data_IF_378629289556
#
_entry.id   IF_378629289556
#
_cell.length_a   1.000
_cell.length_b   1.000
_cell.length_c   1.000
_cell.angle_alpha   90.00
_cell.angle_beta   90.00
_cell.angle_gamma   90.00
#
_symmetry.space_group_name_H-M   'P 1'
#
loop_
_entity.id
_entity.type
_entity.pdbx_description
1 polymer ?
#
# COMPACT_ATOMS: atom_id res chain seq x y z
N UNK A 1 41.69 -37.65 -15.93
CA UNK A 1 41.13 -36.23 -16.06
C UNK A 1 39.97 -36.18 -16.91
N UNK A 2 38.89 -35.78 -16.30
CA UNK A 2 37.34 -35.51 -16.87
C UNK A 2 37.21 -34.52 -16.82
N UNK A 3 37.22 -33.33 -17.61
CA UNK A 3 36.35 -31.98 -17.87
C UNK A 3 35.19 -32.02 -17.99
N UNK A 4 34.37 -31.62 -17.09
CA UNK A 4 32.92 -31.38 -17.07
C UNK A 4 32.72 -29.88 -17.13
N UNK A 5 32.45 -29.73 -18.39
CA UNK A 5 31.78 -28.46 -18.75
C UNK A 5 30.66 -27.92 -18.92
N UNK A 6 29.68 -27.81 -17.90
CA UNK A 6 28.93 -27.57 -17.42
C UNK A 6 28.42 -26.44 -18.61
N UNK A 7 27.47 -26.06 -19.65
CA UNK A 7 26.63 -25.40 -20.02
C UNK A 7 25.48 -24.65 -19.56
N UNK A 8 25.54 -23.64 -18.84
CA UNK A 8 24.81 -23.12 -18.32
C UNK A 8 23.44 -22.47 -19.45
N UNK A 9 22.10 -22.42 -19.33
CA UNK A 9 20.77 -22.55 -19.78
C UNK A 9 20.84 -20.94 -20.54
N UNK A 10 20.91 -20.48 -21.60
CA UNK A 10 20.85 -19.04 -21.89
C UNK A 10 19.65 -18.15 -21.41
N UNK A 11 18.98 -18.73 -20.59
CA UNK A 11 17.47 -18.57 -20.53
C UNK A 11 17.79 -17.86 -19.12
N UNK A 12 18.50 -17.82 -17.97
CA UNK A 12 18.91 -16.95 -17.32
C UNK A 12 19.52 -16.04 -17.41
N UNK A 13 20.28 -15.73 -18.29
CA UNK A 13 21.43 -14.75 -19.07
C UNK A 13 19.87 -13.64 -19.51
N UNK A 14 19.11 -14.37 -19.96
CA UNK A 14 18.32 -13.31 -20.88
C UNK A 14 17.40 -12.33 -19.37
N UNK A 15 16.66 -13.09 -19.04
CA UNK A 15 16.52 -13.11 -17.40
C UNK A 15 17.24 -11.60 -16.57
N UNK A 16 18.41 -12.13 -16.41
CA UNK A 16 19.50 -11.19 -15.76
C UNK A 16 19.57 -9.58 -16.31
N UNK A 17 19.13 -9.68 -17.59
CA UNK A 17 19.36 -8.43 -18.76
C UNK A 17 18.16 -7.86 -18.65
N UNK A 18 16.93 -8.35 -18.62
CA UNK A 18 15.57 -7.82 -18.27
C UNK A 18 15.22 -7.25 -16.81
N UNK A 19 15.71 -7.54 -15.96
CA UNK A 19 15.95 -7.08 -14.75
C UNK A 19 16.78 -5.64 -14.91
N UNK A 20 17.77 -5.81 -15.89
CA UNK A 20 18.73 -4.58 -15.59
C UNK A 20 18.33 -3.41 -16.25
N UNK A 21 17.30 -3.69 -17.33
CA UNK A 21 16.92 -2.69 -18.02
C UNK A 21 15.65 -2.19 -17.47
N UNK A 22 14.97 -3.10 -16.42
CA UNK A 22 14.14 -2.21 -16.02
C UNK A 22 14.52 -1.34 -14.65
N UNK A 23 15.83 -1.92 -14.17
CA UNK A 23 16.40 -0.30 -13.12
C UNK A 23 16.74 0.64 -13.97
N UNK A 24 17.14 0.91 -15.56
CA UNK A 24 18.16 1.87 -16.21
C UNK A 24 17.06 2.90 -16.79
N UNK A 25 15.61 3.03 -16.57
CA UNK A 25 14.69 4.32 -16.61
C UNK A 25 13.84 4.04 -15.60
N UNK A 26 14.73 4.99 -14.55
CA UNK A 26 14.12 5.91 -13.57
C UNK A 26 15.11 7.63 -13.59
N UNK A 27 14.43 8.19 -14.50
CA UNK A 27 14.99 9.26 -15.06
C UNK A 27 13.88 9.67 -16.09
N UNK A 28 12.86 9.57 -15.66
CA UNK A 28 11.77 10.50 -15.97
C UNK A 28 11.44 11.67 -15.15
N UNK A 29 11.48 12.71 -15.48
CA UNK A 29 10.90 13.92 -14.86
C UNK A 29 9.71 13.93 -15.02
N UNK A 30 9.42 14.07 -14.10
CA UNK A 30 7.03 13.92 -14.12
C UNK A 30 7.05 15.23 -14.58
N UNK A 31 5.73 14.95 -15.44
CA UNK A 31 5.11 16.11 -16.47
C UNK A 31 5.13 17.42 -15.02
N UNK A 32 6.12 18.49 -15.60
CA UNK A 32 6.29 19.21 -14.97
C UNK A 32 5.16 20.69 -14.86
N UNK A 33 3.48 20.04 -14.82
CA UNK A 33 2.52 21.21 -14.43
C UNK A 33 2.69 21.57 -12.60
N UNK A 34 3.99 22.31 -12.79
CA UNK A 34 4.05 22.77 -11.01
C UNK A 34 2.47 22.68 -10.11
N UNK A 35 2.98 22.12 -8.85
CA UNK A 35 1.94 22.16 -8.18
C UNK A 35 2.11 23.85 -7.61
N UNK A 36 0.47 24.00 -7.51
CA UNK A 36 0.03 25.41 -7.49
C UNK A 36 -0.93 25.22 -6.51
N UNK A 37 -0.61 26.47 -5.44
CA UNK A 37 -1.40 26.78 -4.59
C UNK A 37 -2.80 27.08 -4.39
N UNK A 38 -3.84 27.37 -4.06
CA UNK A 38 -5.10 27.73 -4.38
C UNK A 38 -5.66 28.78 -2.87
N UNK A 39 -5.32 29.96 -3.13
CA UNK A 39 -5.59 30.92 -2.00
C UNK A 39 -6.57 32.18 -2.28
N UNK A 40 -7.74 31.81 -1.85
CA UNK A 40 -8.31 31.09 -0.50
C UNK A 40 -8.32 29.71 -0.98
N UNK A 41 -8.48 29.39 -0.16
CA UNK A 41 -9.59 27.71 -0.77
C UNK A 41 -10.38 27.93 -1.68
N UNK A 42 -11.26 26.45 -2.06
CA UNK A 42 -12.15 27.21 -2.84
C UNK A 42 -13.04 25.89 -2.45
N UNK A 43 -14.36 26.00 -1.96
CA UNK A 43 -15.58 25.13 -2.09
C UNK A 43 -16.36 24.66 -3.16
N UNK A 44 -15.94 23.22 -4.08
CA UNK A 44 -16.61 22.76 -5.18
C UNK A 44 -17.46 21.42 -4.86
N UNK A 45 -18.37 20.83 -5.74
CA UNK A 45 -18.43 19.88 -5.84
C UNK A 45 -18.24 19.10 -7.07
N UNK A 46 -17.17 18.21 -6.97
CA UNK A 46 -16.58 17.56 -7.59
C UNK A 46 -17.29 16.26 -8.66
N UNK A 47 -17.48 16.19 -9.36
CA UNK A 47 -18.43 15.40 -10.47
C UNK A 47 -17.39 14.41 -10.51
N UNK A 48 -18.05 12.53 -10.42
CA UNK A 48 -16.54 12.29 -10.37
C UNK A 48 -17.14 11.23 -11.44
N UNK A 49 -16.13 10.16 -12.36
CA UNK A 49 -16.18 9.17 -13.16
C UNK A 49 -17.42 8.14 -12.93
N UNK A 50 -17.62 7.75 -11.76
CA UNK A 50 -18.70 6.89 -11.37
C UNK A 50 -19.71 7.34 -11.26
N UNK A 51 -19.89 9.04 -11.62
CA UNK A 51 -21.33 9.36 -11.45
C UNK A 51 -21.69 9.82 -10.15
N UNK A 52 -20.64 9.55 -9.21
CA UNK A 52 -20.98 10.55 -7.67
C UNK A 52 -20.59 11.65 -8.02
N UNK A 53 -20.89 12.40 -6.52
CA UNK A 53 -20.22 13.23 -6.37
C UNK A 53 -19.34 13.62 -4.73
N UNK A 54 -19.15 14.55 -4.72
CA UNK A 54 -18.48 15.40 -3.89
C UNK A 54 -18.12 16.78 -3.59
N UNK A 55 -18.53 16.66 -2.43
CA UNK A 55 -17.89 18.28 -2.09
C UNK A 55 -16.44 18.10 -1.46
N UNK A 56 -15.69 19.35 -1.71
CA UNK A 56 -14.18 19.61 -1.50
C UNK A 56 -13.78 20.75 -1.06
N UNK A 57 -12.76 21.27 0.26
CA UNK A 57 -12.55 22.41 -0.03
C UNK A 57 -11.13 22.46 -1.19
N UNK A 58 -10.85 23.07 -2.46
CA UNK A 58 -10.07 22.87 -2.94
C UNK A 58 -8.39 23.72 -2.40
N UNK A 59 -7.11 23.09 -2.38
CA UNK A 59 -6.20 23.53 -1.50
C UNK A 59 -4.99 23.96 -2.17
N UNK A 60 -4.45 22.95 -3.16
CA UNK A 60 -3.41 22.88 -4.77
C UNK A 60 -4.47 22.06 -5.67
N UNK A 61 -3.67 21.98 -6.71
CA UNK A 61 -3.88 21.14 -8.38
C UNK A 61 -2.23 21.43 -8.89
N UNK A 62 -2.45 20.26 -9.51
CA UNK A 62 -0.93 20.10 -10.45
C UNK A 62 -1.43 19.20 -11.68
N UNK A 63 -0.39 18.71 -12.31
CA UNK A 63 -0.92 18.11 -13.58
C UNK A 63 -1.27 16.82 -13.12
N UNK A 64 -1.09 16.55 -12.31
CA UNK A 64 -1.56 15.11 -11.73
C UNK A 64 -2.66 15.08 -11.26
N UNK A 65 -3.00 15.71 -10.39
CA UNK A 65 -4.72 15.95 -10.31
C UNK A 65 -4.57 16.92 -8.59
N UNK A 66 -5.78 16.99 -8.28
CA UNK A 66 -6.12 18.23 -7.14
C UNK A 66 -5.50 17.19 -5.72
N UNK A 67 -5.65 18.41 -4.55
CA UNK A 67 -5.46 17.92 -3.26
C UNK A 67 -6.38 19.43 -2.21
N UNK A 68 -7.32 18.33 -1.44
CA UNK A 68 -8.35 19.55 -0.77
C UNK A 68 -8.22 19.09 0.56
N UNK A 69 -9.55 19.06 1.38
CA UNK A 69 -10.50 19.07 2.42
C UNK A 69 -10.89 17.15 1.86
N UNK A 70 -11.32 16.54 0.62
CA UNK A 70 -11.69 15.57 0.54
C UNK A 70 -10.31 14.57 0.27
N UNK A 71 -9.76 14.98 0.57
CA UNK A 71 -8.23 14.12 0.20
C UNK A 71 -7.68 14.43 -0.94
N UNK A 72 -6.70 14.11 -1.44
CA UNK A 72 -6.03 13.85 -3.27
C UNK A 72 -7.02 13.16 -4.34
N UNK A 73 -7.33 13.92 -5.44
CA UNK A 73 -8.04 13.37 -6.11
C UNK A 73 -7.51 13.20 -7.75
N UNK A 74 -6.69 12.24 -8.21
CA UNK A 74 -6.46 12.58 -9.79
C UNK A 74 -7.56 12.91 -10.64
N UNK A 75 -7.30 13.46 -11.83
CA UNK A 75 -7.87 14.17 -12.66
C UNK A 75 -8.80 13.27 -13.84
N UNK A 76 -8.07 12.07 -14.02
CA UNK A 76 -9.01 10.87 -14.53
C UNK A 76 -10.30 10.31 -14.03
N UNK A 77 -10.31 10.64 -12.55
CA UNK A 77 -11.34 10.21 -11.53
C UNK A 77 -12.54 11.26 -11.80
N UNK A 78 -12.40 12.39 -12.19
CA UNK A 78 -13.52 13.66 -12.60
C UNK A 78 -13.96 13.34 -13.77
N UNK A 79 -15.48 13.38 -13.84
CA UNK A 79 -15.48 13.77 -15.67
C UNK A 79 -14.99 15.30 -15.88
N UNK A 80 -14.27 14.80 -17.49
CA UNK A 80 -13.50 16.10 -17.58
C UNK A 80 -14.30 17.39 -17.85
N UNK A 81 -15.87 17.48 -18.30
CA UNK A 81 -16.68 18.92 -17.29
C UNK A 81 -16.07 19.28 -16.14
N UNK A 82 -16.04 18.53 -15.28
CA UNK A 82 -16.39 18.73 -13.41
C UNK A 82 -14.75 19.17 -13.19
N UNK A 83 -13.68 18.93 -14.08
CA UNK A 83 -12.02 18.89 -14.33
C UNK A 83 -12.39 20.43 -14.65
N UNK A 84 -13.03 20.74 -15.85
CA UNK A 84 -12.78 22.29 -16.21
C UNK A 84 -13.67 23.21 -15.36
N UNK A 85 -14.68 22.64 -14.40
CA UNK A 85 -15.43 23.58 -13.89
C UNK A 85 -14.23 23.80 -12.20
N UNK A 86 -13.76 22.92 -11.82
CA UNK A 86 -12.70 23.24 -10.82
C UNK A 86 -11.49 24.22 -11.29
N UNK A 87 -11.14 23.68 -12.08
CA UNK A 87 -10.02 24.53 -13.03
C UNK A 87 -10.37 25.93 -13.09
N UNK A 88 -11.51 26.04 -13.23
CA UNK A 88 -12.27 27.30 -14.13
C UNK A 88 -12.31 28.24 -12.42
N UNK A 89 -12.51 27.52 -11.29
CA UNK A 89 -12.70 28.13 -9.93
C UNK A 89 -11.44 28.59 -9.43
N UNK A 90 -10.28 27.65 -10.08
CA UNK A 90 -8.80 27.76 -8.76
C UNK A 90 -8.12 28.13 -9.64
N UNK A 91 -8.31 28.72 -10.81
CA UNK A 91 -6.93 29.56 -12.11
C UNK A 91 -7.60 30.95 -11.81
N UNK A 92 -6.48 32.06 -10.98
CA UNK A 92 -6.82 32.86 -10.86
C UNK A 92 -7.32 34.21 -12.44
N UNK A 93 -7.70 35.14 -12.44
CA UNK A 93 -8.21 35.66 -13.35
C UNK A 93 -7.03 36.88 -13.84
N UNK A 94 -6.74 36.22 -15.52
CA UNK A 94 -6.05 36.85 -16.40
C UNK A 94 -4.26 36.27 -15.75
N UNK A 95 -4.27 35.21 -15.06
CA UNK A 95 -3.15 34.07 -15.06
C UNK A 95 -3.09 33.40 -16.38
N UNK A 96 -2.03 34.01 -17.60
CA UNK A 96 -2.13 32.91 -18.80
C UNK A 96 -1.39 31.99 -18.32
N UNK A 97 -0.47 31.88 -17.91
CA UNK A 97 0.22 30.70 -17.00
C UNK A 97 -0.34 29.39 -16.81
N UNK A 98 -1.41 29.79 -15.75
CA UNK A 98 -2.01 28.87 -15.42
C UNK A 98 -3.07 27.95 -16.06
N UNK A 99 -3.97 29.12 -16.58
CA UNK A 99 -4.86 28.72 -17.67
C UNK A 99 -4.10 27.77 -19.03
N UNK A 100 -2.98 28.08 -19.18
CA UNK A 100 -2.21 27.03 -20.27
C UNK A 100 -1.97 25.72 -19.71
N UNK A 101 -1.24 25.75 -18.39
CA UNK A 101 -1.87 24.42 -17.65
C UNK A 101 -2.50 23.58 -17.16
N UNK A 102 -3.79 24.30 -16.76
CA UNK A 102 -5.22 24.28 -17.13
C UNK A 102 -5.73 23.58 -18.48
N UNK A 103 -6.13 24.41 -19.55
CA UNK A 103 -5.76 23.85 -20.64
C UNK A 103 -5.27 22.63 -21.41
N UNK A 104 -3.91 22.16 -20.67
CA UNK A 104 -3.49 21.01 -21.34
C UNK A 104 -3.98 19.73 -19.96
N UNK A 105 -4.19 20.14 -18.59
CA UNK A 105 -5.06 19.03 -17.96
C UNK A 105 -6.19 18.70 -18.79
N UNK A 106 -6.69 19.31 -19.03
CA UNK A 106 -8.37 19.12 -19.33
C UNK A 106 -8.40 18.34 -21.09
N UNK A 107 -7.42 18.72 -21.45
CA UNK A 107 -6.83 18.43 -23.27
C UNK A 107 -6.61 16.95 -22.75
N UNK A 108 -5.75 16.64 -22.15
CA UNK A 108 -5.08 15.49 -21.60
C UNK A 108 -6.17 14.46 -21.03
N UNK A 109 -7.30 14.27 -20.82
CA UNK A 109 -8.37 13.50 -20.18
C UNK A 109 -9.48 12.80 -21.07
N UNK A 110 -9.24 11.25 -20.77
CA UNK A 110 -9.62 10.27 -22.35
C UNK A 110 -11.23 10.68 -22.64
N UNK A 111 -12.01 11.38 -21.41
CA UNK A 111 -13.32 11.78 -21.69
C UNK A 111 -13.35 13.29 -22.23
N UNK A 112 -12.33 13.90 -22.83
CA UNK A 112 -12.23 15.23 -22.96
C UNK A 112 -13.57 15.61 -23.79
N UNK A 113 -14.13 15.34 -24.83
CA UNK A 113 -15.59 15.43 -25.81
C UNK A 113 -15.95 17.15 -25.61
N UNK A 114 -16.89 17.07 -25.01
CA UNK A 114 -17.38 19.12 -25.25
C UNK A 114 -16.55 19.85 -24.11
N UNK A 115 -15.71 19.30 -23.34
CA UNK A 115 -14.67 19.96 -22.60
C UNK A 115 -13.69 20.34 -23.09
N UNK A 116 -13.33 20.03 -23.90
CA UNK A 116 -11.92 20.58 -24.67
C UNK A 116 -12.30 22.22 -25.15
N UNK A 117 -13.30 21.85 -26.33
CA UNK A 117 -13.89 23.47 -26.95
C UNK A 117 -14.27 24.22 -25.82
N UNK A 118 -14.95 23.93 -24.48
CA UNK A 118 -15.23 24.91 -23.86
C UNK A 118 -14.02 25.52 -23.33
N UNK A 119 -12.95 24.72 -22.98
CA UNK A 119 -11.60 24.86 -22.08
C UNK A 119 -11.04 25.68 -22.33
N UNK A 120 -10.83 25.52 -24.45
CA UNK A 120 -9.79 26.46 -24.89
C UNK A 120 -10.88 27.55 -24.85
N UNK A 121 -11.72 27.55 -25.26
CA UNK A 121 -12.48 29.08 -25.27
C UNK A 121 -12.12 30.13 -24.05
N UNK A 122 -12.36 29.13 -22.94
CA UNK A 122 -12.31 29.83 -21.57
C UNK A 122 -10.82 30.15 -21.23
N UNK A 123 -9.70 29.53 -21.83
CA UNK A 123 -8.59 29.60 -21.28
C UNK A 123 -7.98 31.29 -22.83
N UNK A 124 -8.60 31.39 -23.71
CA UNK A 124 -7.97 32.48 -24.70
C UNK A 124 -8.64 33.65 -23.86
N UNK A 125 -10.22 33.61 -23.02
CA UNK A 125 -10.54 34.93 -22.11
C UNK A 125 -9.50 35.02 -21.20
N UNK A 126 -8.89 33.74 -21.01
CA UNK A 126 -7.64 34.11 -19.87
C UNK A 126 -6.52 35.10 -20.69
N UNK A 127 -6.63 34.97 -21.87
CA UNK A 127 -5.55 36.13 -22.37
C UNK A 127 -4.26 34.94 -22.92
N UNK A 128 -4.70 33.56 -23.13
CA UNK A 128 -3.93 32.51 -23.99
C UNK A 128 -3.79 32.49 -25.21
N UNK A 129 -2.84 33.37 -26.05
CA UNK A 129 -2.14 33.46 -27.12
C UNK A 129 -2.16 32.37 -27.89
N UNK A 130 -2.23 31.92 -29.01
CA UNK A 130 -1.55 30.90 -30.37
C UNK A 130 -0.83 30.32 -29.94
N UNK A 131 0.42 30.85 -29.35
CA UNK A 131 1.47 29.75 -28.58
C UNK A 131 1.32 29.53 -27.85
N UNK A 132 1.00 30.00 -26.99
CA UNK A 132 0.13 29.32 -25.42
C UNK A 132 -0.76 28.17 -25.75
N UNK A 133 -1.62 28.61 -26.54
CA UNK A 133 -2.87 27.19 -26.94
C UNK A 133 -1.79 25.91 -27.80
N UNK A 134 -0.79 26.26 -28.14
CA UNK A 134 0.06 25.00 -29.01
C UNK A 134 0.87 24.61 -28.02
N UNK A 135 1.39 25.20 -26.58
CA UNK A 135 2.18 24.87 -25.98
C UNK A 135 1.51 23.91 -25.50
N UNK A 136 0.11 24.55 -24.64
CA UNK A 136 -1.24 23.75 -23.49
C UNK A 136 -1.18 22.59 -24.47
N UNK A 137 -1.52 21.92 -25.80
CA UNK A 137 -1.40 21.05 -26.45
C UNK A 137 -0.53 20.08 -26.39
N UNK A 138 0.60 20.70 -26.81
CA UNK A 138 2.27 19.74 -26.58
C UNK A 138 1.82 18.92 -25.37
N UNK A 139 1.97 19.76 -23.89
CA UNK A 139 1.96 19.13 -23.27
C UNK A 139 0.94 18.73 -22.66
N UNK A 140 -0.57 18.55 -23.29
CA UNK A 140 -1.43 17.91 -23.10
C UNK A 140 -0.56 16.12 -23.59
N UNK A 141 -0.45 16.08 -24.74
CA UNK A 141 -0.04 15.09 -24.84
C UNK A 141 0.74 14.49 -24.00
N UNK A 142 1.99 14.85 -23.78
CA UNK A 142 2.87 14.75 -22.88
C UNK A 142 1.93 13.92 -21.04
N UNK A 143 1.17 14.64 -21.16
CA UNK A 143 0.74 14.33 -19.96
C UNK A 143 -0.48 12.84 -20.02
N UNK A 144 -0.91 13.00 -21.49
CA UNK A 144 -1.42 11.84 -21.93
C UNK A 144 -1.03 10.76 -21.88
N UNK A 145 0.14 10.75 -22.56
CA UNK A 145 1.26 9.64 -22.27
C UNK A 145 2.26 9.21 -21.69
N UNK A 146 2.53 10.20 -20.18
CA UNK A 146 2.93 9.78 -19.02
C UNK A 146 1.77 8.73 -18.16
N UNK A 147 0.15 9.15 -18.75
CA UNK A 147 -0.67 8.75 -17.76
C UNK A 147 -0.62 7.00 -18.04
N UNK A 148 -0.90 6.79 -19.68
CA UNK A 148 -1.31 5.96 -20.47
C UNK A 148 0.22 4.73 -19.88
N UNK A 149 1.33 5.22 -19.80
CA UNK A 149 2.79 4.40 -19.45
C UNK A 149 2.54 4.05 -17.82
N UNK A 150 1.99 5.50 -17.17
CA UNK A 150 1.43 4.59 -15.71
C UNK A 150 0.47 3.27 -15.90
N UNK A 151 -0.58 4.23 -16.50
CA UNK A 151 -1.43 2.70 -16.54
C UNK A 151 -1.47 1.85 -16.84
N UNK A 152 -0.52 1.13 -17.58
CA UNK A 152 0.56 0.12 -18.84
C UNK A 152 0.92 0.01 -17.66
N UNK A 153 2.35 0.77 -16.51
CA UNK A 153 3.20 0.05 -15.75
C UNK A 153 2.22 -0.34 -14.35
N UNK A 154 1.23 0.17 -14.00
CA UNK A 154 0.21 -0.36 -13.08
C UNK A 154 -0.92 -2.13 -13.88
N UNK A 155 -0.87 -1.76 -14.82
CA UNK A 155 -1.51 -3.04 -15.57
C UNK A 155 -0.70 -4.19 -14.91
N UNK A 156 0.67 -4.09 -15.66
CA UNK A 156 1.33 -4.82 -15.72
C UNK A 156 1.86 -5.69 -14.29
N UNK A 157 1.92 -4.61 -13.54
CA UNK A 157 2.19 -5.14 -12.22
C UNK A 157 1.20 -6.20 -11.52
N UNK A 158 -0.08 -5.09 -11.84
CA UNK A 158 -1.26 -5.62 -11.44
C UNK A 158 -1.25 -7.74 -11.66
N UNK A 159 -1.20 -8.05 -13.41
CA UNK A 159 -0.29 -8.94 -14.34
C UNK A 159 0.51 -9.72 -13.29
N UNK A 160 1.49 -8.95 -13.43
CA UNK A 160 2.69 -9.95 -12.50
C UNK A 160 2.21 -10.50 -11.34
N UNK A 161 1.47 -9.39 -10.17
CA UNK A 161 0.56 -9.74 -8.91
C UNK A 161 -0.47 -10.95 -8.94
N UNK A 162 -1.06 -11.13 -9.83
CA UNK A 162 -2.41 -11.74 -10.45
C UNK A 162 -1.67 -12.83 -11.15
N UNK A 163 -0.55 -13.22 -11.59
CA UNK A 163 0.13 -14.34 -12.38
C UNK A 163 0.38 -15.39 -11.17
N UNK A 164 0.46 -16.56 -11.21
CA UNK A 164 0.48 -17.75 -10.58
C UNK A 164 1.68 -17.86 -10.68
N UNK A 165 2.67 -17.19 -11.45
CA UNK A 165 3.91 -17.20 -11.79
C UNK A 165 4.80 -16.60 -10.95
N UNK A 166 4.45 -15.80 -10.01
CA UNK A 166 4.71 -14.03 -9.73
C UNK A 166 4.79 -15.07 -8.03
N UNK A 167 3.88 -15.63 -7.60
CA UNK A 167 3.86 -16.64 -6.54
C UNK A 167 4.05 -18.21 -6.11
N UNK A 168 6.28 -17.66 -6.87
CA UNK A 168 6.96 -18.77 -6.12
C UNK A 168 7.28 -18.95 -4.48
N UNK A 169 5.93 -18.46 -3.89
CA UNK A 169 6.17 -18.64 -2.26
C UNK A 169 6.30 -19.85 -2.28
N UNK A 170 7.21 -20.51 -1.32
CA UNK A 170 7.35 -22.04 -1.09
C UNK A 170 6.11 -22.79 -0.52
N UNK A 171 4.67 -23.56 -0.99
CA UNK A 171 3.74 -24.59 -0.42
C UNK A 171 4.32 -25.11 0.98
N UNK A 172 5.49 -24.93 0.69
CA UNK A 172 6.12 -26.04 2.36
C UNK A 172 6.08 -25.16 3.56
N UNK A 173 5.43 -25.64 4.63
CA UNK A 173 5.13 -24.74 5.72
C UNK A 173 6.93 -24.91 6.00
N UNK A 174 6.61 -23.54 7.40
CA UNK A 174 8.19 -23.15 8.11
C UNK A 174 8.31 -24.32 9.01
N UNK A 175 9.92 -24.77 9.08
CA UNK A 175 9.93 -25.76 10.17
C UNK A 175 10.69 -24.92 10.86
N UNK A 176 10.78 -25.45 12.26
CA UNK A 176 11.74 -24.85 13.00
C UNK A 176 13.16 -24.85 12.62
N UNK A 177 13.91 -23.34 12.74
CA UNK A 177 15.38 -23.26 12.06
C UNK A 177 15.71 -23.78 13.60
N UNK A 178 17.02 -24.32 13.04
CA UNK A 178 18.25 -24.47 14.19
C UNK A 178 18.72 -23.32 14.67
N UNK A 179 19.42 -23.39 15.76
CA UNK A 179 20.18 -21.85 16.47
C UNK A 179 20.85 -21.55 15.42
N UNK A 180 21.36 -22.66 15.05
CA UNK A 180 22.82 -21.66 14.24
C UNK A 180 22.19 -21.51 13.20
N UNK A 181 21.02 -22.19 12.07
CA UNK A 181 20.34 -21.89 10.88
C UNK A 181 19.61 -20.12 11.43
N UNK A 182 19.16 -20.04 12.64
CA UNK A 182 18.48 -18.94 12.71
C UNK A 182 19.59 -17.80 12.87
N UNK A 183 20.69 -17.99 13.60
CA UNK A 183 21.76 -17.05 13.90
C UNK A 183 22.01 -16.64 12.61
N UNK A 184 22.63 -17.48 11.65
CA UNK A 184 22.97 -17.14 10.46
C UNK A 184 22.29 -16.47 9.10
N UNK A 185 21.03 -17.43 9.43
CA UNK A 185 19.61 -16.34 8.32
C UNK A 185 19.25 -14.97 9.23
N UNK A 186 19.89 -14.36 10.17
CA UNK A 186 19.37 -13.96 10.95
C UNK A 186 20.61 -12.36 10.59
N UNK A 187 21.84 -12.82 10.58
CA UNK A 187 23.18 -11.84 10.12
C UNK A 187 22.94 -11.46 8.56
N UNK A 188 21.97 -12.39 7.57
CA UNK A 188 21.66 -12.29 6.23
C UNK A 188 20.54 -10.87 6.25
N UNK A 189 19.84 -11.40 7.19
CA UNK A 189 18.79 -10.21 7.06
C UNK A 189 19.15 -8.66 7.33
N UNK A 190 20.02 -8.63 8.66
CA UNK A 190 20.43 -7.35 8.78
C UNK A 190 20.97 -6.92 7.65
N UNK A 191 21.94 -7.76 7.17
CA UNK A 191 22.59 -7.46 5.75
C UNK A 191 21.89 -6.74 4.66
N UNK A 192 21.28 -7.90 4.59
CA UNK A 192 19.95 -7.23 3.50
C UNK A 192 19.21 -5.60 3.60
N UNK A 193 19.15 -5.54 5.10
CA UNK A 193 18.38 -4.24 5.51
C UNK A 193 18.97 -3.00 5.49
N UNK A 194 20.45 -3.18 5.62
CA UNK A 194 21.37 -2.42 5.77
C UNK A 194 21.62 -2.17 4.16
N UNK A 195 21.32 -2.59 3.53
CA UNK A 195 21.33 -2.69 1.94
C UNK A 195 20.33 -2.18 1.34
N UNK A 196 19.10 -2.19 2.18
CA UNK A 196 18.31 -1.55 1.27
C UNK A 196 18.26 -0.10 1.62
N UNK A 197 18.62 0.49 2.89
CA UNK A 197 18.66 1.48 3.45
C UNK A 197 19.84 1.89 2.65
N UNK A 198 21.26 1.38 2.59
CA UNK A 198 22.21 2.34 1.94
C UNK A 198 21.73 2.28 0.37
N UNK A 199 21.23 1.80 -0.40
CA UNK A 199 20.54 2.18 -1.58
C UNK A 199 19.76 3.43 -1.94
N UNK A 200 19.22 3.92 -0.75
CA UNK A 200 18.24 5.45 -0.90
C UNK A 200 19.29 5.89 0.09
N UNK A 201 20.65 5.91 0.16
CA UNK A 201 21.36 7.11 1.00
C UNK A 201 21.71 6.98 2.61
N UNK A 202 20.98 6.34 3.06
CA UNK A 202 20.83 6.04 4.69
C UNK A 202 21.83 5.11 5.03
N UNK A 203 22.20 5.18 6.45
CA UNK A 203 23.31 4.38 7.47
C UNK A 203 22.31 4.17 8.34
N UNK A 204 22.40 3.08 9.60
CA UNK A 204 21.22 2.89 10.72
C UNK A 204 22.67 2.24 11.42
N UNK A 205 22.08 2.93 12.95
CA UNK A 205 22.63 2.22 14.22
C UNK A 205 21.63 0.91 14.38
N UNK A 206 22.38 -0.18 14.78
CA UNK A 206 21.33 -1.36 15.09
C UNK A 206 21.08 -1.74 16.90
N UNK A 207 19.98 -1.69 16.70
CA UNK A 207 19.59 -1.99 18.12
C UNK A 207 18.59 -3.61 18.53
N UNK A 208 19.64 -4.18 18.68
CA UNK A 208 19.36 -5.94 18.90
C UNK A 208 18.54 -6.23 20.05
N UNK A 209 17.41 -7.62 19.40
CA UNK A 209 16.94 -8.50 20.71
C UNK A 209 16.49 -9.92 20.20
N UNK A 210 15.82 -10.74 21.22
CA UNK A 210 15.97 -12.09 20.77
C UNK A 210 15.05 -12.28 19.33
N UNK A 211 13.93 -11.91 18.70
CA UNK A 211 13.33 -12.23 17.86
C UNK A 211 13.28 -11.12 16.85
N UNK A 212 13.62 -9.40 17.20
CA UNK A 212 13.43 -8.15 16.68
C UNK A 212 14.65 -8.15 16.46
N UNK A 213 15.05 -6.61 15.47
CA UNK A 213 16.24 -6.36 14.96
C UNK A 213 15.67 -4.69 14.61
N UNK A 214 16.05 -3.52 15.46
CA UNK A 214 16.08 -2.21 15.07
C UNK A 214 17.00 -1.96 14.44
N UNK A 215 16.37 -1.22 12.80
CA UNK A 215 17.80 -0.44 12.49
C UNK A 215 17.06 1.37 12.31
N UNK A 216 17.74 2.17 12.83
CA UNK A 216 17.32 3.58 12.92
C UNK A 216 18.60 4.25 11.95
N UNK A 217 18.37 5.15 11.78
CA UNK A 217 19.11 6.60 11.32
C UNK A 217 19.77 7.23 12.15
N UNK A 218 19.80 6.92 13.37
CA UNK A 218 19.38 7.78 14.65
C UNK A 218 20.51 7.21 15.70
N UNK A 219 21.40 7.27 16.54
CA UNK A 219 22.19 6.84 17.76
C UNK A 219 21.07 7.44 18.81
N UNK A 220 20.06 7.56 18.69
CA UNK A 220 19.01 8.06 19.87
C UNK A 220 19.17 6.55 20.77
N UNK A 221 18.84 6.28 21.90
CA UNK A 221 19.10 5.54 22.79
C UNK A 221 17.30 4.59 22.92
N UNK A 222 16.23 5.54 22.65
CA UNK A 222 15.57 5.51 22.80
C UNK A 222 15.36 4.15 21.46
N UNK A 223 15.98 4.01 20.61
CA UNK A 223 15.37 3.13 19.66
C UNK A 223 16.16 1.09 20.19
N UNK A 224 16.41 1.48 21.41
CA UNK A 224 16.85 0.42 22.33
C UNK A 224 15.62 -0.02 22.64
N UNK A 225 15.18 1.25 23.37
CA UNK A 225 13.69 0.67 23.80
C UNK A 225 12.86 0.48 22.63
N UNK A 226 12.55 0.87 21.93
CA UNK A 226 11.89 0.45 20.30
C UNK A 226 12.30 -0.86 20.12
N UNK A 227 13.20 -1.50 20.10
CA UNK A 227 13.34 -2.75 19.87
C UNK A 227 13.50 -4.16 21.49
N UNK A 228 13.06 -3.33 22.46
CA UNK A 228 12.54 -4.14 23.77
C UNK A 228 11.42 -4.29 23.49
N UNK A 229 10.29 -3.41 23.18
CA UNK A 229 9.30 -2.94 23.17
C UNK A 229 8.45 -4.10 22.12
N UNK A 230 8.96 -4.09 20.99
CA UNK A 230 8.65 -5.00 19.57
C UNK A 230 8.67 -6.06 20.20
N UNK A 231 10.41 -6.46 21.27
CA UNK A 231 10.38 -7.82 21.44
C UNK A 231 8.81 -8.38 22.63
N UNK A 232 8.56 -7.73 23.22
CA UNK A 232 7.54 -7.69 24.27
C UNK A 232 5.96 -8.39 23.58
N UNK A 233 5.98 -7.14 22.34
CA UNK A 233 4.73 -7.45 21.82
C UNK A 233 4.77 -8.71 20.80
N UNK A 234 5.92 -9.29 20.60
CA UNK A 234 6.36 -10.15 19.76
C UNK A 234 6.20 -11.52 20.66
N UNK A 235 6.49 -11.31 21.30
CA UNK A 235 6.12 -12.70 22.84
C UNK A 235 4.91 -12.40 23.57
N UNK A 236 4.37 -11.63 22.86
CA UNK A 236 2.73 -11.84 23.31
C UNK A 236 1.86 -12.09 22.57
N UNK A 237 2.10 -11.81 21.23
CA UNK A 237 1.36 -12.42 20.13
C UNK A 237 1.81 -14.03 19.73
N UNK A 238 3.07 -14.53 19.96
CA UNK A 238 3.90 -16.01 19.68
C UNK A 238 2.67 -16.34 20.79
N UNK A 239 2.51 -16.43 22.10
CA UNK A 239 1.88 -17.24 23.33
C UNK A 239 -0.02 -16.52 22.59
N UNK A 240 -0.36 -15.98 22.34
CA UNK A 240 -1.77 -15.95 21.73
C UNK A 240 -2.20 -16.81 20.56
N UNK A 241 -0.57 -16.66 19.42
CA UNK A 241 -1.03 -17.79 18.34
C UNK A 241 -0.96 -19.09 18.77
N UNK A 242 0.09 -19.23 19.74
CA UNK A 242 0.43 -20.27 20.13
C UNK A 242 -0.95 -21.21 20.96
N UNK A 243 -1.62 -20.30 21.96
CA UNK A 243 -3.32 -20.88 22.13
C UNK A 243 -4.03 -20.93 21.37
N UNK A 244 -4.11 -20.81 20.08
CA UNK A 244 -4.99 -20.77 19.15
C UNK A 244 -4.32 -22.27 18.20
N UNK A 245 -2.85 -22.82 18.56
CA UNK A 245 -2.75 -23.53 17.81
C UNK A 245 -2.13 -23.61 16.36
N UNK A 246 -1.41 -22.25 16.30
CA UNK A 246 -0.35 -21.86 15.65
C UNK A 246 0.83 -21.69 15.78
N UNK A 247 1.95 -21.98 15.30
CA UNK A 247 3.03 -22.17 15.62
C UNK A 247 3.76 -20.81 14.98
N UNK A 248 4.39 -19.75 14.99
CA UNK A 248 5.36 -18.98 14.88
C UNK A 248 6.73 -19.41 14.58
N UNK A 249 7.09 -20.22 13.43
CA UNK A 249 8.60 -20.55 13.24
C UNK A 249 9.49 -19.28 12.62
N UNK A 250 9.41 -18.79 13.39
CA UNK A 250 10.86 -17.70 12.92
C UNK A 250 11.99 -18.11 11.98
N UNK A 251 12.14 -17.49 11.40
CA UNK A 251 13.20 -18.16 10.96
C UNK A 251 14.90 -17.37 10.64
N UNK A 252 14.59 -16.21 11.36
CA UNK A 252 15.82 -15.26 11.51
C UNK A 252 14.55 -13.98 12.28
N UNK A 253 15.87 -13.05 12.85
CA UNK A 253 15.37 -12.11 13.38
C UNK A 253 14.74 -10.83 12.59
N UNK A 254 14.02 -10.68 12.76
CA UNK A 254 13.39 -9.38 11.72
C UNK A 254 13.64 -7.87 11.84
N UNK A 255 14.01 -7.50 11.07
CA UNK A 255 14.47 -6.35 10.80
C UNK A 255 13.22 -5.15 10.63
N UNK A 256 13.62 -4.38 11.61
CA UNK A 256 12.34 -3.05 11.34
C UNK A 256 12.84 -2.09 11.30
N UNK A 257 13.05 -1.45 9.85
CA UNK A 257 13.84 -0.77 9.52
C UNK A 257 13.20 1.15 10.17
N UNK A 258 13.15 2.37 11.02
CA UNK A 258 12.97 3.42 10.88
C UNK A 258 13.16 4.14 10.14
N UNK A 259 12.64 4.82 9.17
CA UNK A 259 12.95 5.80 8.18
C UNK A 259 13.12 7.07 8.94
N UNK A 260 13.97 7.82 8.70
CA UNK A 260 13.46 9.24 9.12
C UNK A 260 13.25 10.46 8.36
N UNK A 261 13.40 9.99 7.19
CA UNK A 261 13.26 11.15 5.87
C UNK A 261 12.07 10.87 4.94
N UNK A 262 11.25 11.27 4.56
CA UNK A 262 9.91 11.21 3.83
C UNK A 262 10.76 11.00 2.53
N UNK A 263 11.78 11.68 1.63
CA UNK A 263 11.88 11.35 0.38
C UNK A 263 12.49 9.93 -0.05
N UNK A 264 13.09 9.92 1.28
CA UNK A 264 14.26 8.68 1.16
C UNK A 264 12.79 7.51 1.48
N UNK A 265 12.02 7.70 2.37
CA UNK A 265 10.80 6.89 2.55
C UNK A 265 10.40 6.57 1.08
N UNK A 266 10.30 7.76 0.17
CA UNK A 266 9.34 6.82 -1.17
C UNK A 266 10.24 6.94 -2.17
N UNK A 267 11.48 6.86 -2.23
CA UNK A 267 12.50 6.16 -2.70
C UNK A 267 12.71 4.76 -2.04
N UNK A 268 12.61 4.40 -1.29
CA UNK A 268 12.37 2.81 -1.02
C UNK A 268 11.41 2.19 -1.19
N UNK A 269 10.16 3.02 -1.23
CA UNK A 269 8.94 2.10 -1.43
C UNK A 269 8.81 2.44 -2.62
N UNK A 270 9.02 3.04 -3.52
CA UNK A 270 9.21 3.31 -4.68
C UNK A 270 10.14 2.16 -5.65
N UNK A 271 11.51 2.11 -4.99
CA UNK A 271 12.38 1.66 -5.99
C UNK A 271 12.36 -0.09 -5.61
N UNK A 272 12.23 -0.35 -4.55
CA UNK A 272 12.35 -1.45 -3.88
C UNK A 272 10.99 -2.46 -3.83
N UNK A 273 9.96 -1.89 -4.33
CA UNK A 273 8.41 -2.41 -3.93
C UNK A 273 7.69 -2.12 -5.94
N UNK A 274 8.01 -1.46 -6.10
CA UNK A 274 7.32 -0.61 -7.62
C UNK A 274 6.27 -0.41 -7.19
N UNK A 275 5.96 0.29 -5.38
CA UNK A 275 4.69 0.78 -4.87
C UNK A 275 4.54 2.56 -4.52
N UNK A 276 3.27 2.74 -4.79
CA UNK A 276 3.02 4.08 -4.38
C UNK A 276 3.02 4.30 -3.23
N UNK A 277 3.87 5.11 -2.18
CA UNK A 277 4.33 5.68 -0.88
C UNK A 277 2.87 6.16 -0.24
N UNK A 278 1.86 6.94 -1.23
CA UNK A 278 0.41 6.97 -0.92
C UNK A 278 0.10 6.00 -0.18
N UNK A 279 -0.06 4.55 -0.94
CA UNK A 279 -0.92 3.65 -0.25
C UNK A 279 -0.48 2.71 0.95
N UNK A 280 0.76 3.28 0.61
CA UNK A 280 1.78 2.63 2.23
C UNK A 280 2.03 4.00 3.61
N UNK A 281 0.97 4.48 4.09
CA UNK A 281 0.98 5.82 4.74
C UNK A 281 2.03 5.46 6.35
N UNK A 282 1.68 4.35 6.57
CA UNK A 282 1.89 4.14 7.97
C UNK A 282 3.66 2.86 8.04
N UNK A 283 3.69 2.00 7.15
CA UNK A 283 4.88 0.61 7.33
C UNK A 283 4.73 -0.19 6.04
N UNK A 284 5.33 -0.69 5.52
CA UNK A 284 5.28 -2.09 4.17
C UNK A 284 6.28 -3.31 5.23
N UNK A 285 5.97 -4.14 4.71
CA UNK A 285 6.39 -5.29 5.25
C UNK A 285 6.54 -5.79 3.91
N UNK A 286 8.41 -5.82 3.76
CA UNK A 286 8.93 -7.07 2.28
C UNK A 286 9.58 -7.46 2.50
N UNK A 287 9.80 -8.89 1.26
CA UNK A 287 9.91 -10.25 1.34
C UNK A 287 11.13 -10.34 0.51
N UNK A 288 12.43 -9.62 0.95
CA UNK A 288 13.28 -10.00 0.02
C UNK A 288 13.55 -11.85 -0.25
N UNK A 289 14.10 -12.12 -0.79
CA UNK A 289 14.63 -13.53 -1.21
C UNK A 289 15.91 -13.55 -0.93
N UNK A 290 16.14 -14.18 0.48
CA UNK A 290 17.45 -14.68 1.47
C UNK A 290 17.78 -16.19 1.23
N UNK A 291 19.07 -16.37 0.94
CA UNK A 291 19.90 -17.38 0.83
C UNK A 291 20.22 -17.77 -0.52
N UNK A 292 21.26 -18.68 -0.09
CA UNK A 292 22.58 -18.37 -1.49
C UNK A 292 21.99 -19.78 -2.41
N UNK A 293 21.01 -21.14 -1.83
CA UNK A 293 20.95 -21.75 -2.87
C UNK A 293 19.56 -22.11 -2.69
N UNK A 294 18.54 -21.69 -1.73
CA UNK A 294 17.39 -21.60 -2.21
C UNK A 294 16.93 -20.82 -1.39
N UNK A 295 16.74 -19.21 -2.11
CA UNK A 295 16.30 -18.15 -1.37
C UNK A 295 15.18 -18.26 -1.31
N UNK A 296 14.91 -17.96 -0.10
CA UNK A 296 13.17 -18.00 0.90
C UNK A 296 12.70 -16.23 1.07
N UNK A 297 11.72 -16.18 0.68
CA UNK A 297 11.22 -14.62 0.74
C UNK A 297 10.98 -14.12 2.69
N UNK A 298 11.81 -13.36 2.91
CA UNK A 298 12.41 -13.37 4.58
C UNK A 298 11.60 -11.66 4.71
N UNK A 299 10.76 -11.74 6.00
CA UNK A 299 10.04 -9.66 6.24
C UNK A 299 11.36 -9.00 6.38
N UNK A 300 10.96 -7.83 5.94
CA UNK A 300 11.53 -6.56 6.14
C UNK A 300 10.93 -5.43 6.56
N UNK A 301 10.48 -5.03 7.26
CA UNK A 301 9.73 -3.85 8.32
C UNK A 301 10.20 -2.66 7.53
N UNK A 302 9.50 -1.70 6.99
CA UNK A 302 10.27 -0.41 6.45
C UNK A 302 8.35 0.39 7.46
N UNK A 303 9.13 1.01 8.88
CA UNK A 303 8.52 1.79 9.22
C UNK A 303 8.46 3.48 8.33
N UNK A 304 7.63 4.21 8.07
CA UNK A 304 7.98 5.65 7.61
C UNK A 304 7.95 6.89 8.33
N UNK A 305 8.57 7.96 8.34
CA UNK A 305 8.75 8.51 9.32
C UNK A 305 7.70 9.50 9.66
N UNK A 306 7.71 8.96 11.43
CA UNK A 306 6.15 9.76 11.66
C UNK A 306 7.12 10.76 13.14
N UNK A 307 6.30 12.09 12.96
CA UNK A 307 6.49 12.75 14.09
C UNK A 307 6.45 12.46 15.87
N UNK A 308 5.10 11.31 15.89
CA UNK A 308 5.29 11.05 16.83
C UNK A 308 5.47 9.50 16.53
N UNK A 309 6.29 8.90 18.70
CA UNK A 309 7.28 7.61 18.40
C UNK A 309 5.86 6.60 18.52
N UNK A 310 4.66 7.01 19.49
CA UNK A 310 3.69 6.09 19.54
C UNK A 310 3.03 5.26 18.29
N UNK A 311 2.95 6.57 17.11
CA UNK A 311 2.12 6.13 16.02
C UNK A 311 3.32 5.28 15.41
N UNK A 312 4.91 5.83 15.28
CA UNK A 312 5.63 4.94 14.78
C UNK A 312 5.85 3.51 15.32
N UNK A 313 5.98 3.42 16.84
CA UNK A 313 5.63 2.11 17.15
C UNK A 313 4.61 1.87 16.78
N UNK A 314 3.25 1.95 16.75
CA UNK A 314 1.83 0.83 16.35
C UNK A 314 2.53 0.62 15.04
N UNK A 315 3.16 1.37 13.60
CA UNK A 315 3.31 1.23 12.35
C UNK A 315 4.27 -0.05 12.63
N UNK A 316 5.47 -0.19 13.36
CA UNK A 316 6.35 -1.37 13.44
C UNK A 316 5.61 -2.22 14.19
N UNK A 317 4.79 -2.41 14.86
CA UNK A 317 4.15 -3.37 15.47
C UNK A 317 3.01 -4.10 14.23
N UNK A 318 2.42 -3.16 13.37
CA UNK A 318 1.74 -3.81 12.27
C UNK A 318 2.69 -4.33 11.33
N UNK A 319 3.62 -4.15 10.71
CA UNK A 319 4.83 -4.99 10.23
C UNK A 319 5.59 -6.44 10.98
N UNK A 320 5.44 -5.93 12.00
CA UNK A 320 5.82 -6.89 12.63
C UNK A 320 5.02 -7.83 12.81
N UNK A 321 3.22 -7.66 13.16
CA UNK A 321 2.24 -8.70 12.96
C UNK A 321 2.41 -9.13 11.76
N UNK A 322 2.69 -8.51 10.33
CA UNK A 322 2.49 -9.21 9.13
C UNK A 322 3.73 -10.55 9.26
N UNK A 323 4.82 -9.91 9.62
CA UNK A 323 6.27 -10.37 9.50
C UNK A 323 5.67 -12.30 10.29
N UNK A 324 5.11 -11.60 11.27
CA UNK A 324 4.61 -13.19 12.36
C UNK A 324 3.67 -14.31 11.64
N UNK A 325 2.71 -13.44 11.02
CA UNK A 325 2.06 -14.26 10.48
C UNK A 325 2.45 -14.99 8.83
N UNK A 326 3.34 -14.15 8.03
CA UNK A 326 4.28 -14.89 7.26
C UNK A 326 4.84 -16.32 7.83
N UNK A 327 5.21 -15.97 9.28
CA UNK A 327 6.27 -17.24 9.95
C UNK A 327 5.44 -18.44 10.31
N UNK A 328 3.92 -17.97 10.67
CA UNK A 328 2.97 -18.75 11.40
C UNK A 328 2.40 -19.89 10.78
N UNK A 329 2.43 -20.36 9.43
CA UNK A 329 2.01 -21.49 9.02
C UNK A 329 2.74 -21.85 7.59
N UNK A 330 2.60 -21.10 6.45
CA UNK A 330 3.32 -20.91 5.25
C UNK A 330 3.21 -19.62 4.73
N UNK A 331 4.34 -19.27 3.72
CA UNK A 331 4.71 -17.96 2.59
C UNK A 331 2.84 -17.55 2.25
N UNK A 332 2.18 -17.52 2.43
CA UNK A 332 0.43 -17.07 2.71
C UNK A 332 0.51 -15.95 1.98
N UNK A 333 -0.65 -15.87 1.05
CA UNK A 333 -1.21 -14.79 0.68
C UNK A 333 -2.75 -14.82 1.14
N UNK A 334 -2.84 -13.92 2.41
CA UNK A 334 -4.08 -14.16 3.14
C UNK A 334 -5.11 -13.26 2.20
N UNK A 335 -6.71 -13.22 1.81
CA UNK A 335 -7.51 -12.34 1.98
C UNK A 335 -6.78 -10.98 1.56
N UNK A 336 -7.45 -10.15 1.02
CA UNK A 336 -6.84 -8.44 1.01
C UNK A 336 -6.89 -7.69 2.62
N UNK A 337 -8.77 -7.95 2.72
CA UNK A 337 -8.89 -7.30 3.77
C UNK A 337 -8.42 -8.08 5.08
N UNK A 338 -8.43 -9.04 4.93
CA UNK A 338 -7.51 -10.27 5.86
C UNK A 338 -6.03 -9.96 6.60
N UNK A 339 -5.57 -9.71 5.24
CA UNK A 339 -3.95 -9.23 5.13
C UNK A 339 -3.55 -7.67 6.01
N UNK A 340 -4.24 -6.97 5.16
CA UNK A 340 -4.43 -5.77 5.92
C UNK A 340 -5.09 -5.32 7.24
N UNK A 341 -6.03 -5.93 7.82
CA UNK A 341 -6.22 -5.61 8.64
C UNK A 341 -6.28 -6.45 9.91
N UNK A 342 -5.81 -7.84 9.57
CA UNK A 342 -5.60 -8.52 11.32
C UNK A 342 -4.17 -8.14 11.92
N UNK A 343 -3.04 -7.92 10.85
CA UNK A 343 -2.03 -7.29 11.68
C UNK A 343 -2.58 -5.65 12.42
N UNK A 344 -3.20 -4.69 12.24
CA UNK A 344 -3.20 -3.87 12.47
C UNK A 344 -4.48 -4.24 13.76
N UNK A 345 -5.36 -5.16 13.45
CA UNK A 345 -5.94 -5.10 15.20
C UNK A 345 -4.98 -6.00 16.24
N UNK A 346 -4.35 -7.00 15.59
CA UNK A 346 -2.86 -7.18 16.66
C UNK A 346 -2.04 -6.01 17.07
N UNK A 347 -1.81 -5.13 16.33
CA UNK A 347 -0.81 -3.77 16.54
C UNK A 347 -2.15 -2.93 17.57
N UNK A 348 -2.91 -2.54 17.61
CA UNK A 348 -4.05 -1.75 18.02
C UNK A 348 -4.25 -2.28 19.64
N UNK A 349 -4.41 -3.83 19.35
CA UNK A 349 -4.67 -4.61 21.29
C UNK A 349 -3.20 -4.56 21.72
N UNK A 350 -1.76 -4.46 20.97
CA UNK A 350 -0.87 -4.13 21.81
C UNK A 350 -0.48 -2.90 22.47
N UNK A 351 -0.80 -2.22 21.42
CA UNK A 351 -0.78 -0.46 21.55
C UNK A 351 -2.04 -0.17 21.48
N UNK A 352 -2.34 0.30 22.81
CA UNK A 352 -4.27 1.09 22.74
C UNK A 352 -3.80 2.66 22.39
N UNK A 353 -5.11 3.37 21.71
CA UNK A 353 -4.51 4.40 21.37
C UNK A 353 -3.71 5.17 20.23
N UNK A 354 -2.90 4.41 19.99
CA UNK A 354 -2.20 4.26 18.95
C UNK A 354 -2.38 4.32 17.60
N UNK A 355 -3.69 3.46 17.45
CA UNK A 355 -4.72 2.35 16.13
C UNK A 355 -4.65 3.80 15.15
N UNK A 356 -5.14 3.02 14.12
CA UNK A 356 -5.87 3.59 12.85
C UNK A 356 -6.15 4.83 13.02
N UNK A 357 -6.05 5.46 12.03
CA UNK A 357 -6.35 7.20 11.90
C UNK A 357 -7.68 7.08 12.01
N UNK A 358 -8.03 8.01 13.36
CA UNK A 358 -9.30 8.15 13.82
C UNK A 358 -10.51 8.62 13.01
N UNK A 359 -9.94 9.75 12.01
CA UNK A 359 -10.89 10.62 10.49
C UNK A 359 -11.17 9.23 9.71
N UNK A 360 -10.13 8.45 9.46
CA UNK A 360 -10.73 7.12 8.21
C UNK A 360 -11.68 6.36 8.82
N UNK A 361 -10.87 5.80 10.34
CA UNK A 361 -12.08 4.93 11.15
C UNK A 361 -13.65 5.38 11.21
N UNK A 362 -13.78 6.70 11.06
CA UNK A 362 -15.08 7.59 11.16
C UNK A 362 -15.65 7.72 10.42
N UNK A 363 -15.03 7.85 9.05
CA UNK A 363 -15.33 7.79 7.69
C UNK A 363 -15.60 6.45 7.26
N UNK A 364 -15.32 5.13 7.54
CA UNK A 364 -15.67 4.32 7.25
C UNK A 364 -17.02 3.81 8.11
N UNK A 365 -17.42 4.10 9.53
CA UNK A 365 -18.23 3.90 10.37
C UNK A 365 -19.70 4.47 10.01
N UNK A 366 -19.02 6.14 9.38
CA UNK A 366 -20.16 6.81 8.30
C UNK A 366 -20.69 5.88 7.44
N UNK A 367 -19.90 5.57 6.33
CA UNK A 367 -20.43 5.40 5.30
C UNK A 367 -20.86 3.66 5.39
N UNK A 368 -20.80 2.90 6.54
CA UNK A 368 -21.34 1.66 6.80
C UNK A 368 -22.79 1.94 7.41
N UNK A 369 -22.33 2.87 8.08
CA UNK A 369 -24.21 3.83 8.50
C UNK A 369 -25.62 3.90 7.56
N UNK A 370 -24.81 4.71 6.88
CA UNK A 370 -25.30 5.16 5.65
C UNK A 370 -25.88 4.21 4.60
N UNK A 371 -25.58 3.38 4.83
CA UNK A 371 -26.19 1.90 4.01
C UNK A 371 -24.94 1.54 3.07
N UNK A 372 -23.88 1.54 3.75
CA UNK A 372 -22.84 0.94 2.66
C UNK A 372 -22.57 -0.64 3.25
N UNK A 373 -21.71 -1.12 2.74
CA UNK A 373 -21.25 -2.95 2.45
C UNK A 373 -20.21 -3.39 3.12
N UNK A 374 -20.12 -3.98 3.89
CA UNK A 374 -18.64 -4.76 3.66
C UNK A 374 -18.03 -5.67 2.71
N UNK A 375 -19.13 -6.56 2.20
CA UNK A 375 -19.25 -7.29 1.12
C UNK A 375 -18.08 -7.26 0.14
N UNK A 376 -18.34 -5.89 -0.76
CA UNK A 376 -17.34 -5.69 -1.95
C UNK A 376 -15.84 -5.57 -1.45
N UNK A 377 -15.80 -4.93 0.00
CA UNK A 377 -14.11 -5.31 0.59
C UNK A 377 -13.60 -6.34 0.89
N UNK A 378 -14.71 -7.44 1.66
CA UNK A 378 -14.50 -8.41 2.28
C UNK A 378 -13.72 -9.64 1.01
N UNK A 379 -15.33 -9.58 -0.25
CA UNK A 379 -15.10 -10.54 -0.75
C UNK A 379 -14.29 -10.05 -1.85
N UNK A 380 -13.29 -8.92 -2.08
CA UNK A 380 -12.33 -8.39 -2.99
C UNK A 380 -11.32 -8.58 -3.15
N UNK A 381 -10.32 -8.76 -4.25
CA UNK A 381 -9.08 -9.08 -4.17
C UNK A 381 -8.54 -7.50 -4.17
N UNK A 382 -7.16 -7.26 -3.76
CA UNK A 382 -6.23 -6.06 -4.53
C UNK A 382 -6.16 -5.42 -5.52
N UNK A 383 -6.90 -6.38 -6.62
CA UNK A 383 -6.79 -6.13 -8.16
C UNK A 383 -8.66 -5.55 -8.14
N UNK A 384 -9.40 -5.77 -7.69
CA UNK A 384 -10.85 -4.99 -7.62
C UNK A 384 -10.92 -3.48 -7.47
N UNK A 385 -12.02 -3.12 -8.14
CA UNK A 385 -11.91 -1.04 -8.14
C UNK A 385 -11.83 -0.54 -6.43
N UNK A 386 -12.93 -1.62 -5.56
CA UNK A 386 -13.09 -1.15 -4.45
C UNK A 386 -11.52 -0.89 -3.51
N UNK A 387 -10.49 -1.74 -3.66
CA UNK A 387 -9.24 -1.78 -3.45
C UNK A 387 -8.45 -1.06 -4.33
N UNK A 388 -8.49 -0.31 -5.36
CA UNK A 388 -7.56 0.00 -6.62
C UNK A 388 -8.02 1.63 -6.24
N UNK A 389 -9.30 1.70 -6.23
CA UNK A 389 -10.18 3.00 -6.17
C UNK A 389 -9.68 3.73 -5.12
N UNK A 390 -10.07 3.44 -3.87
CA UNK A 390 -9.74 4.08 -2.14
C UNK A 390 -9.51 2.99 -1.60
N UNK A 391 -8.27 2.79 -1.54
CA UNK A 391 -7.35 1.65 -0.71
C UNK A 391 -7.28 1.96 0.52
N UNK A 392 -7.63 3.28 1.06
CA UNK A 392 -7.77 4.13 2.49
C UNK A 392 -9.29 3.51 3.11
N UNK A 393 -9.91 3.63 2.46
CA UNK A 393 -11.83 3.18 2.68
C UNK A 393 -11.60 1.76 2.60
N UNK A 394 -11.28 0.90 1.40
CA UNK A 394 -11.30 -0.42 2.05
C UNK A 394 -10.19 -0.79 3.05
N UNK A 395 -9.31 -0.45 3.40
CA UNK A 395 -8.21 -0.97 4.56
C UNK A 395 -9.46 -0.65 5.78
N UNK A 396 -9.97 0.57 5.88
CA UNK A 396 -10.74 1.11 7.22
C UNK A 396 -11.65 0.43 7.53
N UNK A 397 -12.27 -0.53 5.98
CA UNK A 397 -14.19 -1.30 6.17
C UNK A 397 -13.04 -2.72 6.47
N UNK A 398 -12.02 -2.87 6.08
CA UNK A 398 -11.88 -4.34 6.11
C UNK A 398 -11.21 -4.29 7.99
N UNK A 399 -10.93 -2.92 8.25
CA UNK A 399 -10.26 -2.95 9.82
C UNK A 399 -11.57 -2.96 10.68
N UNK A 400 -12.77 -2.51 10.17
CA UNK A 400 -13.90 -2.81 11.50
C UNK A 400 -14.53 -3.98 11.18
N UNK A 401 -14.37 -4.34 10.02
CA UNK A 401 -14.91 -6.03 10.06
C UNK A 401 -13.88 -6.88 10.44
N UNK A 402 -12.91 -6.79 10.44
CA UNK A 402 -12.07 -7.86 10.90
C UNK A 402 -11.92 -7.54 12.84
N UNK A 403 -11.90 -6.32 13.39
CA UNK A 403 -12.37 -6.18 14.74
C UNK A 403 -13.66 -6.70 15.09
N UNK A 404 -14.73 -6.45 14.36
CA UNK A 404 -15.81 -6.93 15.02
C UNK A 404 -15.95 -8.65 14.76
N UNK A 405 -15.06 -9.44 14.06
CA UNK A 405 -14.40 -10.66 14.04
C UNK A 405 -14.17 -10.99 15.55
N UNK A 406 -12.48 -10.47 15.94
CA UNK A 406 -11.45 -10.07 17.02
C UNK A 406 -12.56 -9.87 18.12
N UNK A 407 -13.36 -9.09 18.34
CA UNK A 407 -14.29 -8.75 19.37
C UNK A 407 -15.12 -9.93 19.63
N UNK A 408 -15.11 -10.74 18.79
CA UNK A 408 -16.57 -11.92 18.81
C UNK A 408 -16.04 -13.49 18.88
N UNK A 409 -14.72 -13.53 18.20
CA UNK A 409 -14.86 -14.57 17.75
C UNK A 409 -13.01 -14.95 17.17
N UNK A 410 -12.20 -14.27 18.27
CA UNK A 410 -10.47 -14.41 17.97
C UNK A 410 -10.54 -15.31 17.93
N UNK A 411 -10.22 -16.33 18.58
CA UNK A 411 -9.84 -18.00 18.20
C UNK A 411 -10.30 -18.79 16.81
N UNK A 412 -11.20 -18.40 16.24
CA UNK A 412 -11.89 -18.85 15.39
C UNK A 412 -11.34 -17.53 14.14
N UNK A 413 -11.28 -16.52 14.51
CA UNK A 413 -10.68 -15.51 13.84
C UNK A 413 -9.39 -15.82 12.98
N UNK A 414 -8.06 -16.50 14.06
CA UNK A 414 -6.99 -16.85 13.85
C UNK A 414 -6.59 -17.95 13.11
N UNK A 415 -7.69 -18.81 13.83
CA UNK A 415 -7.64 -20.34 12.74
C UNK A 415 -7.57 -20.40 11.60
N UNK A 416 -8.75 -19.39 11.03
CA UNK A 416 -9.60 -19.01 9.72
C UNK A 416 -8.39 -18.09 8.70
N UNK A 417 -7.18 -17.27 9.72
CA UNK A 417 -6.41 -16.58 9.03
C UNK A 417 -4.83 -17.88 8.83
N UNK A 418 -4.87 -18.97 9.77
CA UNK A 418 -4.08 -19.82 8.99
C UNK A 418 -4.44 -20.67 8.05
N UNK A 419 -5.67 -20.95 8.13
CA UNK A 419 -6.38 -21.90 7.28
C UNK A 419 -6.46 -21.18 5.58
N UNK A 420 -6.18 -20.03 5.73
CA UNK A 420 -6.49 -18.98 4.95
C UNK A 420 -4.93 -19.31 3.80
N UNK A 421 -3.62 -20.05 4.23
CA UNK A 421 -2.66 -19.92 3.72
C UNK A 421 -2.19 -21.09 2.76
N UNK A 422 -3.55 -22.06 2.41
CA UNK A 422 -3.26 -22.74 1.01
C UNK A 422 -4.77 -21.47 -0.02
N UNK A 423 -4.40 -20.23 0.03
CA UNK A 423 -4.92 -19.47 -0.86
C UNK A 423 -4.94 -19.19 -2.30
N UNK A 424 -5.86 -20.08 -3.07
CA UNK A 424 -5.37 -19.66 -4.71
C UNK A 424 -5.16 -20.94 -5.58
N UNK A 425 -4.42 -21.72 -4.19
CA UNK A 425 -3.58 -23.30 -4.84
C UNK A 425 -5.37 -23.73 -5.94
N UNK A 426 -4.91 -24.57 -6.96
CA UNK A 426 -5.24 -25.46 -7.65
C UNK A 426 -6.05 -26.43 -6.47
N UNK A 427 -7.28 -26.35 -6.94
CA UNK A 427 -8.51 -27.67 -5.78
C UNK A 427 -8.66 -27.10 -4.09
N UNK A 428 -8.34 -25.93 -3.74
CA UNK A 428 -8.51 -25.18 -2.62
C UNK A 428 -9.97 -24.60 -2.26
N UNK A 429 -10.27 -24.89 -1.31
CA UNK A 429 -11.74 -24.57 -1.11
C UNK A 429 -11.79 -22.48 -1.16
N UNK A 430 -12.58 -22.05 -1.54
CA UNK A 430 -13.32 -20.69 -2.12
C UNK A 430 -13.05 -20.01 -0.27
N UNK A 431 -13.06 -18.80 -0.21
CA UNK A 431 -12.99 -17.75 0.61
C UNK A 431 -14.93 -18.07 1.50
N UNK A 432 -15.33 -18.32 0.92
CA UNK A 432 -16.71 -18.18 1.30
C UNK A 432 -16.98 -19.83 2.08
N UNK A 433 -16.63 -20.76 1.24
CA UNK A 433 -16.78 -21.99 1.78
C UNK A 433 -15.62 -22.04 3.24
N UNK A 434 -14.54 -21.35 3.09
CA UNK A 434 -13.29 -21.39 4.51
C UNK A 434 -14.23 -20.67 5.60
N UNK A 435 -14.71 -19.49 4.84
CA UNK A 435 -15.08 -18.69 5.72
C UNK A 435 -16.10 -19.64 6.97
N UNK A 436 -17.25 -19.85 5.99
CA UNK A 436 -18.44 -20.81 6.58
C UNK A 436 -17.75 -21.66 7.55
N UNK A 437 -17.06 -22.61 7.30
CA UNK A 437 -16.14 -23.39 8.03
C UNK A 437 -16.04 -23.02 9.16
N UNK A 438 -15.36 -22.14 9.46
CA UNK A 438 -14.30 -21.09 10.00
C UNK A 438 -15.97 -20.45 11.25
N UNK A 439 -16.63 -19.84 11.11
CA UNK A 439 -17.74 -19.23 11.92
C UNK A 439 -18.35 -19.70 11.72
N UNK A 440 -19.01 -20.82 10.71
CA UNK A 440 -20.93 -21.94 11.19
C UNK A 440 -21.84 -20.69 10.31
N UNK A 441 -21.38 -19.66 9.70
CA UNK A 441 -21.81 -19.01 8.77
C UNK A 441 -21.31 -18.20 7.60
N UNK A 442 -22.58 -18.24 6.53
CA UNK A 442 -21.70 -17.28 5.26
C UNK A 442 -20.99 -16.18 5.50
N UNK A 443 -20.52 -15.44 4.18
CA UNK A 443 -19.58 -14.75 4.49
C UNK A 443 -20.48 -12.93 4.23
N UNK A 444 -21.51 -13.48 3.68
CA UNK A 444 -22.53 -12.31 3.75
C UNK A 444 -23.32 -11.86 5.07
N UNK A 445 -23.88 -12.89 5.38
CA UNK A 445 -23.93 -13.08 6.88
C UNK A 445 -23.68 -12.55 7.72
N UNK A 446 -22.31 -12.71 8.22
CA UNK A 446 -21.45 -12.07 8.43
C UNK A 446 -21.33 -10.50 8.73
N UNK A 447 -21.26 -9.69 7.44
CA UNK A 447 -20.61 -8.32 7.08
C UNK A 447 -22.56 -7.95 7.38
N UNK A 448 -23.59 -8.54 7.31
CA UNK A 448 -25.23 -7.98 7.56
C UNK A 448 -24.87 -7.87 9.46
N UNK A 449 -23.99 -9.04 10.08
CA UNK A 449 -24.06 -9.06 11.21
C UNK A 449 -23.46 -8.04 11.84
N UNK A 450 -22.21 -7.84 11.06
CA UNK A 450 -21.20 -6.71 11.63
C UNK A 450 -22.30 -5.39 11.51
N UNK A 451 -22.92 -4.93 10.06
CA UNK A 451 -22.91 -3.90 9.94
C UNK A 451 -24.16 -3.33 10.85
N UNK A 452 -24.80 -4.54 11.24
CA UNK A 452 -26.05 -3.97 12.44
C UNK A 452 -25.50 -3.84 13.31
N UNK A 453 -24.13 -4.69 14.02
CA UNK A 453 -23.86 -4.37 14.97
C UNK A 453 -23.08 -2.59 15.41
N UNK A 454 -22.72 -2.06 14.13
CA UNK A 454 -21.92 -1.17 14.30
C UNK A 454 -23.44 0.13 14.40
N UNK A 455 -24.33 -0.18 13.75
CA UNK A 455 -25.88 0.21 13.43
C UNK A 455 -25.96 0.57 14.86
N UNK A 456 -25.82 -0.41 15.92
CA UNK A 456 -26.62 -0.58 17.39
C UNK A 456 -25.84 -0.02 18.34
N UNK A 457 -24.20 -0.51 18.32
CA UNK A 457 -23.73 -0.34 18.97
C UNK A 457 -22.64 1.02 19.35
N UNK A 458 -22.56 1.93 18.20
CA UNK A 458 -21.97 3.04 18.11
C UNK A 458 -23.05 4.54 17.94
#
# INVERSE_FOLDING_TARGET
MNRYSRKFPRTIVTMIARLAAVLAVSGVAGADVQRREVVPEVSLSLGLADGTSKRCDVKAWSGVGLEGSCGSYRWERLKAGSALAVLKAVVSAKDADAARDALAVVLSLPDVGTAGPLALDWAKRQGLDADGVQAARKEAERLATARAEEASRAAEARAVRASPEGANFSTAAWTVASAEQFADASARMVEAARGLLARAGGSATLHESAHVVVLAESDDPAFAREAAALETIYGEWSERLAAAGIAVAAQARIPVIFVSDTDRWRQLVTTSFGGDPAMHPESVTVYPAVGVQNPVPMPIVLVAPEGDRSRARYAAAVGLARAMLHYSDRPARPPAFLNEALARVMADVSIPNAGMDVAMRRQALTAIRDGGSFVPVVAGGYADPVWCDDPRAARATSYLFVRWLWDNEPTRLLRFAKDSGAWGAPGSPTLEARFERAFGMTLPAACARAKQWFQTND
#
